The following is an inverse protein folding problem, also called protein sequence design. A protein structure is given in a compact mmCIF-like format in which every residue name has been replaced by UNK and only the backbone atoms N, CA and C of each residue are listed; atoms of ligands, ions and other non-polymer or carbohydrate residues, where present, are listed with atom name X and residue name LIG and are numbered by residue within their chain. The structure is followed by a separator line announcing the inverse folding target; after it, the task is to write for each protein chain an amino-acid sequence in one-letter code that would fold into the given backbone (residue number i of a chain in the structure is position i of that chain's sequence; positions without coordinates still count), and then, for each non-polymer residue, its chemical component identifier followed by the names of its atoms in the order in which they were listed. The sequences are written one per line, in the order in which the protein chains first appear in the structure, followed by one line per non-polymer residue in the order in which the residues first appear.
data_IF_840188585532
#
_entry.id   IF_840188585532
#
_cell.length_a   1.000
_cell.length_b   1.000
_cell.length_c   1.000
_cell.angle_alpha   90.00
_cell.angle_beta   90.00
_cell.angle_gamma   90.00
#
_symmetry.space_group_name_H-M   'P 1'
#
loop_
_entity.id
_entity.type
_entity.pdbx_description
1 polymer ?
#
# COMPACT_ATOMS: atom_id res chain seq x y z
N UNK A 1 13.52 42.78 -5.90
CA UNK A 1 13.81 41.39 -5.88
C UNK A 1 13.64 40.23 -5.47
N UNK A 2 12.82 39.74 -5.94
CA UNK A 2 12.11 38.28 -5.91
C UNK A 2 12.71 37.26 -5.97
N UNK A 3 13.37 36.59 -4.87
CA UNK A 3 14.16 35.09 -4.79
C UNK A 3 12.88 34.31 -5.89
N UNK A 4 12.83 33.73 -6.57
CA UNK A 4 12.05 32.45 -6.93
C UNK A 4 12.89 31.19 -6.28
N UNK A 5 12.02 31.21 -5.53
CA UNK A 5 12.26 29.79 -4.35
C UNK A 5 11.59 28.36 -5.85
N UNK A 6 12.61 27.76 -5.97
CA UNK A 6 12.71 26.29 -6.96
C UNK A 6 11.88 25.95 -6.24
N UNK A 7 10.55 25.23 -6.83
CA UNK A 7 10.04 24.09 -6.86
C UNK A 7 10.58 22.98 -6.84
N UNK A 8 10.55 22.21 -5.34
CA UNK A 8 10.89 20.93 -5.44
C UNK A 8 10.56 19.86 -6.14
N UNK A 9 11.16 19.23 -6.88
CA UNK A 9 10.93 18.21 -7.69
C UNK A 9 9.52 17.19 -6.97
N UNK A 10 8.28 17.17 -7.49
CA UNK A 10 7.32 16.49 -6.88
C UNK A 10 7.80 15.00 -6.88
N UNK A 11 7.54 14.20 -5.45
CA UNK A 11 8.06 12.52 -5.58
C UNK A 11 7.92 12.53 -4.08
N UNK A 12 7.94 13.21 -3.05
CA UNK A 12 8.44 12.68 -1.50
C UNK A 12 6.84 13.06 -0.98
N UNK A 13 5.68 12.70 -0.55
CA UNK A 13 4.55 12.79 -0.14
C UNK A 13 5.25 12.95 0.88
N UNK A 14 5.20 14.30 1.96
CA UNK A 14 5.23 14.23 3.45
C UNK A 14 4.08 13.74 4.30
N UNK A 15 4.10 13.16 5.14
CA UNK A 15 2.88 12.59 5.88
C UNK A 15 3.08 10.61 6.21
N UNK A 16 1.58 9.96 6.56
CA UNK A 16 1.25 8.92 7.03
C UNK A 16 1.47 8.54 6.30
N UNK A 17 1.80 7.33 6.05
CA UNK A 17 1.96 6.16 5.23
C UNK A 17 1.43 5.45 6.14
N UNK A 18 0.49 4.00 5.19
CA UNK A 18 0.01 2.39 5.75
C UNK A 18 0.40 1.92 4.53
N UNK A 19 1.05 0.84 5.76
CA UNK A 19 1.55 -0.63 4.90
C UNK A 19 0.71 -1.69 5.36
N UNK A 20 0.79 -2.54 4.15
CA UNK A 20 -0.20 -3.94 4.13
C UNK A 20 0.87 -5.01 3.98
N UNK A 21 0.61 -5.99 3.85
CA UNK A 21 1.12 -7.47 4.01
C UNK A 21 0.11 -7.95 3.71
N UNK A 22 -0.11 -8.59 2.31
CA UNK A 22 -0.83 -9.65 1.71
C UNK A 22 -1.06 -10.84 1.74
N UNK A 23 -1.49 -11.72 3.32
CA UNK A 23 -1.62 -13.04 3.32
C UNK A 23 -2.73 -13.91 2.39
N UNK A 24 -3.04 -15.06 2.45
CA UNK A 24 -3.35 -16.02 1.90
C UNK A 24 -5.17 -15.85 2.72
N UNK A 25 -5.05 -15.91 3.94
CA UNK A 25 -6.28 -15.97 5.08
C UNK A 25 -6.42 -14.54 5.61
N UNK A 26 -5.36 -13.39 5.74
CA UNK A 26 -5.57 -12.37 6.31
C UNK A 26 -4.67 -10.94 5.99
N UNK A 27 -4.47 -10.51 6.12
CA UNK A 27 -3.51 -9.06 6.46
C UNK A 27 -3.49 -8.04 7.57
N UNK A 28 -1.84 -7.68 7.24
CA UNK A 28 -1.48 -7.09 8.50
C UNK A 28 -1.23 -5.85 7.58
N UNK A 29 -1.68 -4.76 8.59
CA UNK A 29 -1.24 -3.49 8.73
C UNK A 29 -0.63 -2.56 9.71
N UNK A 30 0.24 -1.99 9.08
CA UNK A 30 0.93 -1.16 9.76
C UNK A 30 0.89 0.62 9.35
N UNK A 31 1.39 1.72 10.43
CA UNK A 31 1.45 3.12 9.85
C UNK A 31 2.20 3.49 10.13
N UNK A 32 3.02 4.44 9.67
CA UNK A 32 4.32 5.00 9.92
C UNK A 32 3.65 6.31 11.13
N UNK A 33 4.74 7.04 11.90
CA UNK A 33 4.43 8.48 12.64
C UNK A 33 4.61 9.30 11.65
N UNK A 34 3.73 10.33 12.06
CA UNK A 34 3.52 11.30 11.18
C UNK A 34 5.29 12.21 10.58
N UNK A 35 6.12 11.96 11.42
CA UNK A 35 7.08 12.20 10.79
C UNK A 35 8.02 10.80 9.83
N UNK A 36 7.43 10.42 10.07
CA UNK A 36 7.44 8.79 8.60
C UNK A 36 8.61 8.36 9.13
N UNK A 37 9.05 8.30 10.08
CA UNK A 37 10.43 7.89 10.85
C UNK A 37 10.33 5.88 10.89
N UNK A 38 8.99 5.95 12.17
CA UNK A 38 8.85 5.01 12.24
C UNK A 38 7.47 4.03 11.80
N UNK A 39 7.55 2.92 12.15
CA UNK A 39 6.37 1.62 11.49
C UNK A 39 6.32 1.45 12.83
N UNK A 40 4.04 1.49 13.14
CA UNK A 40 3.49 0.84 14.01
C UNK A 40 2.99 0.43 14.11
N UNK A 41 2.67 -0.98 14.44
CA UNK A 41 1.22 -2.29 14.01
C UNK A 41 -0.10 -1.73 13.92
N UNK A 42 -0.65 -2.19 13.71
CA UNK A 42 -2.26 -1.12 13.71
C UNK A 42 -2.95 -2.77 13.51
N UNK A 43 -3.52 -3.25 12.96
CA UNK A 43 -4.05 -4.50 12.51
C UNK A 43 -4.25 -5.54 12.12
N UNK A 44 -4.88 -6.95 11.94
CA UNK A 44 -4.60 -8.08 11.58
C UNK A 44 -6.22 -8.22 10.91
N UNK A 45 -6.67 -8.18 9.76
CA UNK A 45 -7.49 -8.16 8.82
C UNK A 45 -8.11 -9.65 8.77
N UNK A 46 -9.02 -10.27 8.58
CA UNK A 46 -9.75 -11.23 7.90
C UNK A 46 -9.88 -11.02 6.26
N UNK A 47 -9.45 -11.64 5.60
CA UNK A 47 -9.27 -11.74 3.90
C UNK A 47 -10.97 -11.88 3.82
N UNK A 48 -11.00 -11.14 2.72
CA UNK A 48 -12.86 -11.16 2.44
C UNK A 48 -12.50 -10.82 0.53
N UNK A 49 -12.66 -11.85 0.36
CA UNK A 49 -12.12 -12.36 -1.50
C UNK A 49 -13.63 -11.89 -2.18
N UNK A 50 -14.89 -12.14 -1.73
CA UNK A 50 -15.82 -11.80 -1.83
C UNK A 50 -16.72 -10.61 -1.77
N UNK A 51 -16.77 -10.29 -0.47
CA UNK A 51 -17.14 -8.81 0.02
C UNK A 51 -16.48 -8.13 -0.15
N UNK A 52 -14.55 -8.02 0.04
CA UNK A 52 -13.91 -7.18 0.11
C UNK A 52 -14.13 -6.25 1.67
N UNK A 53 -14.66 -6.76 2.42
CA UNK A 53 -14.96 -6.07 3.59
C UNK A 53 -13.41 -5.31 4.52
N UNK A 54 -12.18 -6.18 3.92
CA UNK A 54 -10.91 -5.94 4.52
C UNK A 54 -10.31 -4.94 3.81
N UNK A 55 -10.47 -4.69 2.35
CA UNK A 55 -10.10 -3.59 1.94
C UNK A 55 -11.18 -2.19 1.78
N UNK A 56 -12.52 -2.51 2.81
CA UNK A 56 -13.25 -1.47 3.20
C UNK A 56 -12.72 -0.72 4.88
N UNK A 57 -12.71 -1.64 5.20
CA UNK A 57 -11.67 -1.48 6.97
C UNK A 57 -10.17 -0.64 6.35
N UNK A 58 -9.55 -1.05 5.60
CA UNK A 58 -8.34 -0.37 5.18
C UNK A 58 -8.94 1.17 4.45
N UNK A 59 -9.49 1.10 4.06
CA UNK A 59 -10.17 2.72 3.36
C UNK A 59 -10.30 3.21 4.50
N UNK A 60 -11.13 3.32 5.39
CA UNK A 60 -11.93 3.54 6.83
C UNK A 60 -10.01 3.79 7.28
N UNK A 61 -9.16 3.00 7.78
CA UNK A 61 -7.29 3.20 8.17
C UNK A 61 -7.03 4.58 7.59
N UNK A 62 -7.41 4.34 5.99
CA UNK A 62 -6.44 6.10 5.52
C UNK A 62 -7.03 6.91 5.58
N UNK A 63 -8.34 7.08 5.79
CA UNK A 63 -9.34 8.65 6.27
C UNK A 63 -9.11 8.60 7.59
N UNK A 64 -9.00 7.90 8.64
CA UNK A 64 -9.10 8.01 9.86
C UNK A 64 -7.48 8.44 10.26
N UNK A 65 -6.46 7.82 9.62
CA UNK A 65 -5.41 8.52 9.82
C UNK A 65 -4.65 9.85 9.09
N UNK A 66 -5.43 9.76 8.21
CA UNK A 66 -4.83 10.77 6.67
C UNK A 66 -3.76 10.56 6.45
N UNK A 67 -3.71 8.97 5.93
CA UNK A 67 -2.56 8.36 4.88
C UNK A 67 -2.90 8.99 3.73
N UNK A 68 -1.50 9.54 3.72
CA UNK A 68 -1.09 10.17 1.86
C UNK A 68 -1.02 8.75 1.02
N UNK A 69 -0.52 7.77 1.34
CA UNK A 69 -0.24 6.54 0.46
C UNK A 69 -0.33 5.53 1.20
N UNK A 70 -0.63 4.29 0.45
CA UNK A 70 -0.57 3.12 0.59
C UNK A 70 0.11 2.08 0.39
N UNK A 71 1.61 1.46 1.32
CA UNK A 71 2.35 0.88 0.66
C UNK A 71 2.11 -0.90 0.79
N UNK A 72 2.18 -2.01 -0.53
CA UNK A 72 1.24 -3.17 -0.57
C UNK A 72 2.71 -3.71 -0.50
N UNK A 73 3.11 -4.80 0.55
CA UNK A 73 3.93 -5.21 -0.16
C UNK A 73 3.82 -7.00 -1.12
N UNK A 74 5.04 -6.90 -1.96
CA UNK A 74 5.06 -7.44 -3.30
C UNK A 74 6.10 -8.51 -3.12
N UNK A 75 6.14 -9.29 -2.91
CA UNK A 75 6.60 -10.84 -2.58
C UNK A 75 7.59 -11.35 -3.40
N UNK A 76 8.20 -11.55 -4.51
CA UNK A 76 9.19 -11.88 -5.20
C UNK A 76 10.32 -13.03 -5.02
N UNK A 77 10.79 -13.27 -5.79
CA UNK A 77 11.49 -14.79 -5.65
C UNK A 77 12.81 -14.11 -5.96
N UNK A 78 14.05 -14.80 -5.50
CA UNK A 78 15.11 -14.07 -5.84
C UNK A 78 15.87 -13.95 -6.96
N UNK A 79 14.96 -15.14 -8.27
CA UNK A 79 15.24 -14.40 -9.82
C UNK A 79 14.20 -13.23 -9.88
N UNK A 80 13.46 -12.48 -9.21
CA UNK A 80 12.97 -11.33 -9.51
C UNK A 80 11.62 -11.82 -10.23
N UNK A 81 11.18 -13.10 -10.57
CA UNK A 81 9.86 -13.85 -10.86
C UNK A 81 8.84 -13.31 -9.80
N UNK A 82 7.20 -12.88 -10.61
CA UNK A 82 6.39 -12.92 -10.09
C UNK A 82 5.77 -14.41 -9.37
N UNK A 83 5.64 -14.90 -8.54
CA UNK A 83 4.72 -16.04 -8.24
C UNK A 83 3.72 -15.66 -8.07
N UNK A 84 2.64 -17.36 -7.62
CA UNK A 84 1.35 -16.89 -7.38
C UNK A 84 0.79 -15.88 -6.02
N UNK A 85 1.88 -15.58 -5.03
CA UNK A 85 1.68 -14.64 -3.95
C UNK A 85 1.87 -13.44 -4.27
N UNK A 86 3.14 -13.22 -5.00
CA UNK A 86 2.88 -11.71 -6.02
C UNK A 86 2.27 -10.97 -6.49
N UNK A 87 1.24 -12.09 -7.52
CA UNK A 87 0.34 -11.82 -8.50
C UNK A 87 -1.47 -11.83 -7.32
N UNK A 88 -1.05 -12.14 -6.42
CA UNK A 88 -2.14 -12.14 -5.04
C UNK A 88 -2.06 -10.41 -4.64
N UNK A 89 -0.91 -10.80 -4.24
CA UNK A 89 -0.83 -8.90 -3.74
C UNK A 89 -0.94 -7.80 -4.89
N UNK A 90 -0.60 -7.96 -6.05
CA UNK A 90 -0.81 -7.10 -6.93
C UNK A 90 -1.93 -7.14 -7.41
N UNK A 91 -2.79 -8.28 -7.52
CA UNK A 91 -4.69 -7.94 -7.86
C UNK A 91 -5.65 -7.42 -6.79
N UNK A 92 -4.67 -7.64 -5.28
CA UNK A 92 -5.30 -6.88 -4.36
C UNK A 92 -5.00 -5.31 -3.91
N UNK A 93 -3.94 -4.82 -4.09
CA UNK A 93 -3.14 -3.68 -4.59
C UNK A 93 -4.46 -2.55 -5.26
N UNK A 94 -4.25 -3.19 -6.88
CA UNK A 94 -5.03 -2.81 -7.74
C UNK A 94 -6.85 -2.83 -7.50
N UNK A 95 -7.14 -3.58 -6.48
CA UNK A 95 -8.51 -3.52 -6.02
C UNK A 95 -8.45 -2.92 -4.57
N UNK A 96 -7.71 -2.49 -3.82
CA UNK A 96 -7.54 -0.92 -3.34
C UNK A 96 -7.67 -0.30 -3.63
N UNK A 97 -6.92 0.11 -4.88
CA UNK A 97 -6.46 1.86 -5.41
C UNK A 97 -7.46 2.07 -5.93
N UNK A 98 -8.81 1.15 -6.58
CA UNK A 98 -9.75 1.34 -7.01
C UNK A 98 -11.16 1.89 -5.42
N UNK A 99 -10.37 1.87 -4.46
CA UNK A 99 -11.38 2.15 -3.42
C UNK A 99 -11.12 3.56 -2.94
N UNK A 100 -8.99 3.72 -3.30
CA UNK A 100 -8.80 4.84 -2.58
C UNK A 100 -8.55 6.04 -3.46
N UNK A 101 -8.44 7.20 -2.95
CA UNK A 101 -7.97 8.21 -3.80
C UNK A 101 -6.23 8.60 -3.77
N UNK A 102 -5.88 8.17 -2.70
CA UNK A 102 -4.52 8.46 -2.26
C UNK A 102 -3.74 7.19 -3.15
N UNK A 103 -2.56 7.55 -3.55
CA UNK A 103 -1.80 6.57 -4.18
C UNK A 103 -1.29 5.30 -3.71
N UNK A 104 -1.78 3.82 -4.25
CA UNK A 104 -1.24 2.39 -3.82
C UNK A 104 -0.09 2.28 -4.27
N UNK A 105 1.04 1.70 -3.66
CA UNK A 105 2.60 1.69 -3.99
C UNK A 105 2.73 -0.05 -3.51
N UNK A 106 3.36 -0.23 -4.75
CA UNK A 106 3.98 -2.08 -4.96
C UNK A 106 5.27 -1.99 -4.24
N UNK A 107 5.65 -2.46 -2.76
CA UNK A 107 6.89 -2.34 -2.41
C UNK A 107 7.69 -4.09 -2.78
N UNK A 108 8.78 -4.17 -3.64
CA UNK A 108 9.21 -5.21 -3.64
C UNK A 108 10.08 -5.73 -2.41
N UNK A 109 9.38 -6.59 -1.62
CA UNK A 109 9.80 -7.53 -0.42
C UNK A 109 11.73 -7.91 -0.20
N UNK A 110 11.89 -8.16 -1.82
CA UNK A 110 13.47 -7.98 -1.50
C UNK A 110 14.42 -7.19 -1.26
N UNK A 111 13.96 -6.25 -1.03
CA UNK A 111 14.77 -4.80 -0.63
C UNK A 111 14.24 -4.14 0.83
N UNK A 112 13.16 -5.02 1.77
CA UNK A 112 13.39 -5.31 3.31
C UNK A 112 14.31 -6.13 4.11
N UNK A 113 14.94 -5.88 5.03
CA UNK A 113 15.93 -6.52 5.28
C UNK A 113 15.55 -8.11 5.41
N UNK A 114 16.39 -8.81 4.29
CA UNK A 114 16.14 -10.21 4.35
C UNK A 114 15.50 -11.41 5.98
N UNK A 115 16.41 -11.11 6.92
CA UNK A 115 17.39 -11.81 8.07
C UNK A 115 15.51 -11.60 8.66
N UNK A 116 14.64 -10.54 8.90
CA UNK A 116 13.86 -10.36 9.93
C UNK A 116 12.27 -10.77 9.16
N UNK A 117 12.40 -10.88 7.78
CA UNK A 117 11.05 -11.48 6.93
C UNK A 117 11.22 -13.04 7.20
N UNK A 118 12.15 -13.60 7.21
CA UNK A 118 12.59 -15.07 7.15
C UNK A 118 12.35 -15.71 8.67
N UNK A 119 13.31 -14.66 9.81
CA UNK A 119 12.67 -15.09 11.05
C UNK A 119 11.41 -15.23 11.29
N UNK A 120 10.85 -14.13 11.06
CA UNK A 120 9.27 -13.90 11.24
C UNK A 120 8.52 -15.33 10.71
N UNK A 121 8.71 -16.29 9.55
CA UNK A 121 8.20 -16.88 8.91
C UNK A 121 8.72 -18.21 9.71
N UNK A 122 9.84 -18.43 9.66
CA UNK A 122 10.60 -19.73 9.96
C UNK A 122 10.21 -19.93 11.42
N UNK A 123 9.71 -18.98 12.10
CA UNK A 123 9.90 -19.25 13.84
C UNK A 123 8.82 -19.70 14.04
N UNK A 124 7.82 -19.99 12.95
CA UNK A 124 7.37 -21.64 13.42
C UNK A 124 5.93 -21.57 14.55
N UNK A 125 5.78 -20.42 15.19
CA UNK A 125 5.20 -20.37 16.00
C UNK A 125 3.83 -20.81 16.44
N UNK A 126 3.24 -22.17 17.50
CA UNK A 126 1.88 -22.67 17.46
C UNK A 126 1.07 -21.73 18.22
N UNK A 127 0.11 -21.10 17.28
CA UNK A 127 -1.23 -20.46 18.34
C UNK A 127 -2.02 -19.25 17.13
N UNK A 128 -3.45 -19.90 17.29
CA UNK A 128 -4.21 -18.68 16.38
C UNK A 128 -3.73 -17.09 16.71
N UNK A 129 -3.39 -16.77 18.40
CA UNK A 129 -3.33 -15.55 18.73
C UNK A 129 -1.68 -14.81 17.98
N UNK A 130 -1.06 -16.05 18.19
CA UNK A 130 0.41 -15.27 17.59
C UNK A 130 0.70 -14.88 15.75
N UNK A 131 -0.61 -15.98 15.06
CA UNK A 131 -0.23 -15.28 13.66
C UNK A 131 -0.42 -13.66 13.65
N UNK A 132 -1.68 -13.34 14.06
CA UNK A 132 -1.87 -11.91 13.77
C UNK A 132 -0.72 -10.87 14.47
N UNK A 133 0.20 -11.27 15.09
CA UNK A 133 1.47 -10.92 15.82
C UNK A 133 1.92 -10.80 14.18
N UNK A 134 2.47 -11.96 14.27
CA UNK A 134 2.93 -12.47 13.04
C UNK A 134 2.97 -11.41 11.09
N UNK A 135 1.38 -11.22 10.84
CA UNK A 135 1.09 -10.57 9.81
C UNK A 135 1.74 -9.10 9.98
N UNK A 136 1.43 -8.25 11.04
CA UNK A 136 1.70 -7.22 11.89
C UNK A 136 2.80 -7.31 11.59
N UNK A 137 3.88 -7.69 11.92
CA UNK A 137 5.57 -7.67 12.25
C UNK A 137 5.62 -7.42 10.33
N UNK A 138 5.12 -8.47 9.64
CA UNK A 138 5.56 -8.36 8.44
C UNK A 138 4.93 -6.91 7.69
N UNK A 139 4.05 -6.57 7.79
CA UNK A 139 3.73 -4.95 7.56
C UNK A 139 4.52 -4.12 8.05
N UNK A 140 4.38 -3.97 9.09
CA UNK A 140 5.85 -2.87 9.89
C UNK A 140 7.25 -3.36 9.03
N UNK A 141 7.46 -4.14 9.20
CA UNK A 141 9.05 -4.29 8.24
C UNK A 141 9.40 -3.48 6.81
N UNK A 142 7.67 -4.07 5.63
CA UNK A 142 7.35 -3.72 4.61
C UNK A 142 7.66 -1.84 4.37
N UNK A 143 6.55 -1.51 5.35
CA UNK A 143 6.16 -0.08 5.69
C UNK A 143 7.75 0.50 6.41
N UNK A 144 8.25 -0.08 7.08
CA UNK A 144 9.86 0.74 7.86
C UNK A 144 10.90 0.92 6.58
N UNK A 145 11.10 -0.30 5.64
CA UNK A 145 12.02 -0.11 5.18
C UNK A 145 11.50 0.48 3.46
N UNK A 146 9.95 0.70 3.09
CA UNK A 146 9.76 1.92 2.61
C UNK A 146 9.74 3.37 2.60
N UNK A 147 9.83 3.58 4.36
CA UNK A 147 10.51 4.87 4.94
C UNK A 147 12.01 5.06 4.96
N UNK A 148 12.88 4.05 4.90
CA UNK A 148 13.97 4.02 5.05
C UNK A 148 14.25 4.65 3.32
N UNK A 149 13.54 4.05 2.41
CA UNK A 149 14.04 4.27 1.15
C UNK A 149 13.50 5.65 0.93
N UNK A 150 12.42 6.55 1.08
CA UNK A 150 11.93 7.62 1.24
C UNK A 150 13.20 8.72 1.63
N UNK A 151 13.27 8.72 3.03
CA UNK A 151 14.32 9.45 3.45
C UNK A 151 15.78 9.24 2.76
N UNK A 152 16.25 8.03 2.09
CA UNK A 152 17.36 8.59 1.49
C UNK A 152 17.08 9.05 0.26
N UNK A 153 15.85 9.35 -0.45
CA UNK A 153 15.36 10.36 -1.51
C UNK A 153 15.20 9.11 -2.49
N UNK A 154 14.87 7.70 -2.59
CA UNK A 154 14.35 6.81 -3.33
C UNK A 154 13.20 6.85 -3.58
N UNK A 155 12.31 6.10 -4.23
CA UNK A 155 11.21 6.19 -4.69
C UNK A 155 10.26 5.38 -4.04
N UNK A 156 9.45 5.28 -3.14
CA UNK A 156 8.50 4.98 -2.32
C UNK A 156 7.82 3.64 -3.41
N UNK A 157 8.01 2.94 -3.98
CA UNK A 157 7.53 1.09 -4.24
C UNK A 157 7.06 1.96 -5.73
N UNK A 158 6.67 0.69 -6.33
CA UNK A 158 6.32 1.26 -8.06
C UNK A 158 4.72 1.54 -7.97
N UNK A 159 4.08 2.28 -8.90
CA UNK A 159 2.51 2.45 -9.19
C UNK A 159 1.47 1.33 -9.50
N UNK A 160 0.90 1.35 -8.22
CA UNK A 160 -0.32 0.23 -9.47
C UNK A 160 -0.58 0.85 -10.12
N UNK A 161 -1.00 -0.12 -11.40
CA UNK A 161 -1.92 0.48 -12.69
C UNK A 161 -3.15 0.96 -12.69
N UNK A 162 -2.99 2.58 -12.60
CA UNK A 162 -4.16 3.52 -12.60
C UNK A 162 -5.03 3.13 -13.85
N UNK A 163 -6.15 2.63 -13.53
CA UNK A 163 -7.65 2.41 -14.79
C UNK A 163 -7.51 4.44 -15.09
N UNK A 164 -6.90 4.64 -16.30
CA UNK A 164 -7.53 5.66 -16.70
C UNK A 164 -8.66 6.21 -16.70
N UNK A 165 -9.00 7.24 -15.74
CA UNK A 165 -10.57 7.85 -15.79
C UNK A 165 -11.45 7.85 -17.02
N UNK A 166 -12.60 7.41 -17.03
CA UNK A 166 -13.19 7.29 -18.04
C UNK A 166 -13.14 8.91 -18.30
N UNK A 167 -13.37 9.29 -19.56
CA UNK A 167 -13.94 10.43 -19.86
C UNK A 167 -15.46 10.30 -19.62
N UNK A 168 -15.76 11.52 -19.05
CA UNK A 168 -16.98 11.83 -19.08
C UNK A 168 -17.40 12.09 -20.40
N UNK A 169 -17.62 11.36 -21.87
CA UNK A 169 -18.47 11.70 -22.37
C UNK A 169 -19.38 12.38 -22.79
N UNK A 170 -19.32 13.48 -23.28
CA UNK A 170 -20.47 14.50 -23.19
C UNK A 170 -21.82 14.17 -23.37
N UNK A 171 -22.55 14.07 -22.70
CA UNK A 171 -24.18 14.24 -22.94
C UNK A 171 -24.28 15.48 -22.81
N UNK A 172 -24.65 16.51 -23.69
CA UNK A 172 -25.24 17.79 -24.05
C UNK A 172 -24.74 17.82 -25.33
N UNK A 173 -26.17 18.16 -26.66
CA UNK A 173 -26.83 18.37 -27.00
C UNK A 173 -27.77 17.88 -28.19
N UNK A 174 -28.55 17.89 -27.92
CA UNK A 174 -29.73 17.84 -28.84
C UNK A 174 -31.22 18.10 -28.46
N UNK A 175 -31.45 19.55 -28.63
CA UNK A 175 -32.73 20.44 -27.51
C UNK A 175 -32.62 21.38 -29.14
N UNK A 176 -32.65 21.45 -30.23
CA UNK A 176 -33.20 22.41 -30.94
C UNK A 176 -33.45 21.82 -32.48
N UNK A 177 -34.29 21.69 -32.51
CA UNK A 177 -34.89 22.26 -34.17
C UNK A 177 -36.69 22.06 -34.03
N UNK A 178 -37.29 22.33 -33.83
CA UNK A 178 -38.90 22.27 -34.46
C UNK A 178 -39.51 23.46 -34.41
N UNK A 179 -40.15 23.75 -35.86
CA UNK A 179 -40.61 24.69 -36.24
C UNK A 179 -42.11 25.26 -35.81
#
# INVERSE_FOLDING_TARGET
VSADVPSSPSGAQDGVLLGVDVGAARVGLAVSDGAGILAHPVATLARDEAGGTDLDQIALEVQERGAVAVVVGLPRTLSGEEGLAARAARRYAEALQRRLEVPVRLWDERLTTVDAHRVLRDSGVPGRSQRGVVDQAAAVLILQSALEARRAGRPVGAPTKQRKPRSRSSVARDAKDQP
#
